data_IF_465644546961
#
_entry.id   IF_465644546961
#
_cell.length_a   1.000
_cell.length_b   1.000
_cell.length_c   1.000
_cell.angle_alpha   90.00
_cell.angle_beta   90.00
_cell.angle_gamma   90.00
#
_symmetry.space_group_name_H-M   'P 1'
#
loop_
_entity.id
_entity.type
_entity.pdbx_description
1 polymer ?
#
# COMPACT_ATOMS: atom_id res chain seq x y z
N UNK A 1 10.01 3.13 -8.69
CA UNK A 1 10.43 2.61 -8.88
C UNK A 1 9.70 1.61 -9.92
N UNK A 2 10.29 0.70 -10.58
CA UNK A 2 9.34 0.21 -11.47
C UNK A 2 9.20 -1.40 -10.91
N UNK A 3 7.95 -2.03 -10.63
CA UNK A 3 7.39 -3.28 -10.18
C UNK A 3 8.58 -4.61 -11.12
N UNK A 4 9.30 -5.41 -9.44
CA UNK A 4 9.72 -6.32 -10.47
C UNK A 4 8.56 -8.42 -10.19
N UNK A 5 9.81 -9.19 -10.31
CA UNK A 5 9.23 -10.30 -10.52
C UNK A 5 8.64 -10.69 -8.74
N UNK A 6 9.80 -9.95 -7.74
CA UNK A 6 9.53 -10.40 -6.81
C UNK A 6 8.38 -9.65 -5.87
N UNK A 7 7.81 -8.45 -6.29
CA UNK A 7 6.90 -8.03 -5.87
C UNK A 7 5.84 -8.47 -6.00
N UNK A 8 5.18 -9.32 -7.19
CA UNK A 8 3.87 -10.43 -7.38
C UNK A 8 4.29 -11.50 -6.39
N UNK A 9 4.95 -11.95 -5.96
CA UNK A 9 5.06 -13.02 -5.29
C UNK A 9 4.82 -12.41 -3.75
N UNK A 10 5.03 -11.46 -3.47
CA UNK A 10 4.92 -10.42 -2.12
C UNK A 10 3.19 -10.13 -1.95
N UNK A 11 2.68 -9.85 -3.08
CA UNK A 11 1.34 -9.09 -3.09
C UNK A 11 0.10 -10.87 -2.99
N UNK A 12 1.05 -11.79 -3.55
CA UNK A 12 -0.27 -13.10 -4.03
C UNK A 12 0.14 -13.42 -2.05
N UNK A 13 1.03 -13.50 -1.81
CA UNK A 13 1.32 -13.97 -0.61
C UNK A 13 0.61 -13.34 0.57
N UNK A 14 0.86 -12.26 0.36
CA UNK A 14 -0.10 -11.04 0.87
C UNK A 14 -1.55 -11.40 0.94
N UNK A 15 -2.30 -11.16 -0.36
CA UNK A 15 -3.34 -11.66 -0.33
C UNK A 15 -3.84 -12.80 0.32
N UNK A 16 -3.30 -14.19 0.07
CA UNK A 16 -3.67 -15.10 0.98
C UNK A 16 -3.84 -15.22 2.13
N UNK A 17 -2.70 -14.21 3.28
CA UNK A 17 -2.64 -14.11 4.10
C UNK A 17 -3.69 -13.36 4.60
N UNK A 18 -4.20 -12.52 4.06
CA UNK A 18 -5.19 -11.68 4.42
C UNK A 18 -6.57 -11.78 4.04
N UNK A 19 -6.65 -12.68 3.17
CA UNK A 19 -7.91 -13.04 2.85
C UNK A 19 -9.10 -13.51 3.45
N UNK A 20 -8.51 -14.59 4.49
CA UNK A 20 -9.74 -14.82 6.26
C UNK A 20 -9.65 -13.54 6.74
N UNK A 21 -9.02 -12.64 7.21
CA UNK A 21 -9.04 -11.40 8.24
C UNK A 21 -10.07 -10.72 7.64
N UNK A 22 -11.04 -10.11 8.81
CA UNK A 22 -12.32 -9.22 8.03
C UNK A 22 -11.63 -8.43 8.67
N UNK A 23 -11.82 -7.26 7.43
CA UNK A 23 -11.52 -5.64 7.43
C UNK A 23 -9.76 -5.51 7.67
N UNK A 24 -8.99 -5.99 7.10
CA UNK A 24 -7.92 -5.85 7.37
C UNK A 24 -7.07 -4.59 7.26
N UNK A 25 -5.80 -4.17 8.53
CA UNK A 25 -5.07 -2.66 8.32
C UNK A 25 -3.76 -3.02 7.97
N UNK A 26 -3.84 -2.55 7.09
CA UNK A 26 -2.50 -3.35 6.38
C UNK A 26 -1.67 -1.68 6.71
N UNK A 27 -0.02 -1.14 6.96
CA UNK A 27 1.10 -0.77 6.80
C UNK A 27 1.81 -0.87 5.47
N UNK A 28 2.14 -0.28 4.88
CA UNK A 28 3.39 -0.35 3.86
C UNK A 28 4.79 0.33 4.30
N UNK A 29 5.78 0.20 4.08
CA UNK A 29 6.80 0.99 4.03
C UNK A 29 7.70 1.23 3.04
N UNK A 30 7.77 2.25 2.68
CA UNK A 30 8.59 2.46 1.20
C UNK A 30 7.94 2.33 -0.05
N UNK A 31 6.80 2.60 -0.35
CA UNK A 31 5.53 2.59 -1.10
C UNK A 31 6.27 3.07 -2.83
N UNK A 32 6.86 3.96 -2.85
CA UNK A 32 7.33 4.38 -4.22
C UNK A 32 5.93 4.54 -5.35
N UNK A 33 6.04 3.85 -6.18
CA UNK A 33 4.79 3.97 -7.04
C UNK A 33 3.21 3.61 -6.48
N UNK A 34 3.06 3.00 -5.17
CA UNK A 34 2.08 2.84 -4.71
C UNK A 34 1.28 1.37 -5.32
N UNK A 35 2.13 0.58 -6.00
CA UNK A 35 1.88 -0.43 -6.86
C UNK A 35 1.29 -1.75 -5.93
N UNK A 36 2.14 -2.10 -5.06
CA UNK A 36 1.44 -2.89 -4.19
C UNK A 36 0.36 -2.82 -3.12
N UNK A 37 0.07 -0.98 -2.24
CA UNK A 37 -1.06 -1.01 -1.36
C UNK A 37 -1.80 -0.63 -2.73
N UNK A 38 -2.08 -0.52 -3.78
CA UNK A 38 -3.07 -0.42 -4.95
C UNK A 38 -3.85 -1.81 -5.01
N UNK A 39 -2.68 -2.94 -5.33
CA UNK A 39 -3.14 -3.80 -5.82
C UNK A 39 -3.94 -4.90 -4.98
N UNK A 40 -4.02 -4.15 -3.40
CA UNK A 40 -4.16 -4.78 -2.34
C UNK A 40 -5.05 -4.18 -2.16
N UNK A 41 -5.41 -2.82 -1.94
CA UNK A 41 -6.77 -2.62 -2.14
C UNK A 41 -7.73 -2.86 -3.05
N UNK A 42 -6.86 -2.95 -4.53
CA UNK A 42 -8.15 -3.98 -5.05
C UNK A 42 -8.74 -5.22 -4.73
N UNK A 43 -8.17 -5.78 -4.40
CA UNK A 43 -8.42 -7.70 -4.29
C UNK A 43 -8.82 -7.97 -2.46
N UNK A 44 -8.29 -6.75 -1.72
CA UNK A 44 -8.45 -7.15 -0.25
C UNK A 44 -10.13 -6.12 0.19
N UNK A 45 -11.30 -7.34 0.68
CA UNK A 45 -12.09 -6.80 1.00
C UNK A 45 -12.44 -5.86 2.27
N UNK A 46 -12.83 -4.65 1.90
CA UNK A 46 -12.76 -3.66 3.11
C UNK A 46 -11.26 -3.26 3.61
N UNK A 47 -10.43 -3.17 3.06
CA UNK A 47 -9.09 -3.34 3.48
C UNK A 47 -8.59 -1.83 3.77
N UNK A 48 -8.03 -1.58 5.03
CA UNK A 48 -7.76 -0.20 5.56
C UNK A 48 -6.34 -0.06 5.66
N UNK A 49 -5.76 0.53 4.37
CA UNK A 49 -4.29 0.60 3.97
C UNK A 49 -3.81 1.98 3.88
N UNK A 50 -2.82 1.81 4.76
CA UNK A 50 -1.75 2.75 5.06
C UNK A 50 -0.20 2.80 4.69
N UNK A 51 0.29 3.95 3.97
CA UNK A 51 1.49 3.60 2.88
C UNK A 51 2.60 4.70 3.53
N UNK A 52 3.86 4.59 3.72
CA UNK A 52 4.98 5.36 3.60
C UNK A 52 5.48 5.63 2.92
N UNK A 53 6.21 6.38 2.51
CA UNK A 53 7.60 7.12 1.56
C UNK A 53 8.07 8.35 2.06
N UNK A 54 9.73 8.64 2.06
CA UNK A 54 10.53 9.67 2.58
C UNK A 54 10.45 10.51 1.46
N UNK A 55 9.84 10.05 0.01
CA UNK A 55 9.83 10.72 -1.00
C UNK A 55 8.81 11.46 -1.27
N UNK A 56 8.85 12.88 -1.64
CA UNK A 56 7.42 13.75 -2.04
C UNK A 56 7.21 13.20 -3.28
N UNK A 57 8.09 13.17 -4.42
CA UNK A 57 8.20 12.40 -5.88
C UNK A 57 7.28 11.17 -5.96
N UNK A 58 7.59 10.44 -5.06
CA UNK A 58 6.92 9.17 -4.60
C UNK A 58 5.47 9.74 -4.34
N UNK A 59 4.96 10.29 -3.48
CA UNK A 59 3.90 10.65 -2.63
C UNK A 59 2.43 11.09 -4.11
N UNK A 60 3.52 11.90 -4.98
CA UNK A 60 2.56 12.55 -6.06
C UNK A 60 2.60 11.49 -6.86
N UNK A 61 2.99 10.48 -7.69
CA UNK A 61 3.15 9.51 -8.26
C UNK A 61 1.90 8.17 -7.76
N UNK A 62 1.97 7.55 -6.41
CA UNK A 62 1.03 6.81 -5.85
C UNK A 62 -0.07 7.54 -6.14
N UNK A 63 -0.28 8.78 -5.36
CA UNK A 63 -1.39 9.53 -5.35
C UNK A 63 -2.37 9.40 -7.00
N UNK A 64 -1.46 9.57 -7.69
CA UNK A 64 -1.82 9.91 -9.29
C UNK A 64 -2.49 8.44 -9.59
N UNK A 65 -1.84 7.20 -9.39
CA UNK A 65 -1.88 5.88 -9.36
C UNK A 65 -3.36 4.83 -9.14
N UNK A 66 -3.20 5.47 -8.02
CA UNK A 66 -4.86 5.09 -6.99
C UNK A 66 -5.68 5.96 -7.28
N UNK A 67 -6.03 7.08 -7.46
CA UNK A 67 -6.97 7.59 -8.74
C UNK A 67 -7.43 7.06 -10.01
N UNK A 68 -5.97 6.75 -10.52
CA UNK A 68 -6.07 5.72 -12.12
C UNK A 68 -6.64 4.72 -11.78
N UNK A 69 -6.69 3.96 -10.51
CA UNK A 69 -7.17 2.24 -10.37
C UNK A 69 -8.19 2.27 -9.26
N UNK A 70 -9.07 3.95 -8.95
CA UNK A 70 -10.38 4.06 -8.57
C UNK A 70 -9.78 3.36 -7.17
N UNK A 71 -9.03 2.97 -6.52
CA UNK A 71 -8.65 2.78 -5.15
C UNK A 71 -8.38 3.85 -4.31
N UNK A 72 -8.72 3.36 -2.76
CA UNK A 72 -8.56 4.58 -1.72
C UNK A 72 -7.20 4.19 -0.24
N UNK A 73 -6.34 4.58 -0.66
CA UNK A 73 -4.88 4.30 0.32
C UNK A 73 -4.85 5.68 1.06
N UNK A 74 -4.34 5.95 2.06
CA UNK A 74 -3.47 6.57 2.80
C UNK A 74 -2.36 7.06 2.17
N UNK A 75 -1.69 7.90 2.03
CA UNK A 75 -0.27 7.90 1.56
C UNK A 75 0.43 9.46 2.09
N UNK A 76 1.42 9.03 2.67
CA UNK A 76 1.80 9.60 3.91
C UNK A 76 3.37 9.93 3.67
N UNK A 77 4.01 11.02 3.27
CA UNK A 77 5.41 11.78 3.37
C UNK A 77 5.82 11.31 4.68
N UNK A 78 6.66 10.54 4.84
CA UNK A 78 7.33 10.69 6.33
C UNK A 78 8.46 9.60 6.48
N UNK A 79 9.41 9.69 7.09
CA UNK A 79 10.50 8.63 7.69
C UNK A 79 9.47 7.33 8.28
N UNK A 80 9.94 5.96 7.62
CA UNK A 80 9.42 4.64 7.87
C UNK A 80 8.31 5.20 8.33
N UNK A 81 7.81 5.15 9.75
CA UNK A 81 6.61 5.22 10.94
C UNK A 81 6.69 5.71 11.49
N UNK A 82 7.61 7.05 11.70
CA UNK A 82 7.56 8.22 12.47
C UNK A 82 6.28 9.04 12.96
N UNK A 83 5.21 8.67 12.05
CA UNK A 83 4.08 9.54 12.09
C UNK A 83 2.66 8.65 12.14
N UNK A 84 3.12 7.27 12.10
CA UNK A 84 2.04 6.44 12.03
C UNK A 84 1.89 5.66 13.18
N UNK A 85 0.52 5.72 13.76
CA UNK A 85 -0.09 5.07 15.47
C UNK A 85 -0.85 4.21 14.80
N UNK A 86 -0.74 2.76 15.71
CA UNK A 86 -1.98 2.05 15.61
C UNK A 86 -1.49 0.66 15.74
N UNK A 87 -2.12 -0.54 15.51
CA UNK A 87 -2.02 -2.06 15.31
C UNK A 87 -2.20 -2.31 13.79
N UNK A 88 -1.68 -2.93 12.71
CA UNK A 88 -1.49 -3.48 11.82
C UNK A 88 -1.44 -4.75 11.76
#
# INVERSE_FOLDING_TARGET
>A
MIPRFETEILIQKAINLLSNINSPRICEIGFGSGIISIILAKNLKNASIIATDISKIALEVAICNAKTHGVNVEFVNTSLLDRINGKF
#
